data_IF_535351457694
#
_entry.id   IF_535351457694
#
_cell.length_a   1.000
_cell.length_b   1.000
_cell.length_c   1.000
_cell.angle_alpha   90.00
_cell.angle_beta   90.00
_cell.angle_gamma   90.00
#
_symmetry.space_group_name_H-M   'P 1'
#
loop_
_entity.id
_entity.type
_entity.pdbx_description
1 polymer ?
#
# COMPACT_ATOMS: atom_id res chain seq x y z
N UNK A 1 -15.31 12.48 10.57
CA UNK A 1 -14.45 12.02 11.48
C UNK A 1 -13.21 12.28 10.72
N UNK A 2 -12.08 13.09 11.94
CA UNK A 2 -10.66 13.47 11.16
C UNK A 2 -10.21 12.06 11.23
N UNK A 3 -9.35 11.57 10.17
CA UNK A 3 -8.61 10.37 10.18
C UNK A 3 -7.17 10.92 9.79
N UNK A 4 -6.09 10.70 10.52
CA UNK A 4 -4.90 10.54 10.18
C UNK A 4 -3.96 9.07 9.92
N UNK A 5 -3.34 9.04 8.35
CA UNK A 5 -2.83 8.12 7.80
C UNK A 5 -1.39 8.60 7.90
N UNK A 6 -0.59 7.65 8.32
CA UNK A 6 1.16 8.17 9.27
C UNK A 6 1.65 6.34 8.08
N UNK A 7 2.60 7.15 7.45
CA UNK A 7 3.98 6.22 7.24
C UNK A 7 5.04 6.91 8.13
N UNK A 8 5.42 6.21 9.01
CA UNK A 8 6.67 6.38 10.00
C UNK A 8 8.03 6.13 9.28
N UNK A 9 8.74 6.87 9.63
CA UNK A 9 10.10 6.97 8.96
C UNK A 9 10.87 5.76 9.07
N UNK A 10 11.68 4.99 8.65
CA UNK A 10 12.56 4.09 8.60
C UNK A 10 13.74 4.65 9.53
N UNK A 11 14.34 3.70 10.39
CA UNK A 11 15.19 4.45 11.53
C UNK A 11 16.29 4.77 10.63
N UNK A 12 16.69 4.38 9.89
CA UNK A 12 17.60 5.06 8.32
C UNK A 12 17.64 6.29 8.09
N UNK A 13 15.97 6.37 7.65
CA UNK A 13 16.17 8.14 7.02
C UNK A 13 16.15 9.21 8.12
N UNK A 14 16.70 8.93 9.49
CA UNK A 14 16.73 9.57 10.57
C UNK A 14 18.44 9.88 10.81
N UNK A 15 19.19 8.60 9.75
CA UNK A 15 20.55 8.95 10.09
C UNK A 15 21.28 10.11 10.16
N UNK A 16 22.16 10.84 10.28
CA UNK A 16 23.03 11.75 9.52
C UNK A 16 24.10 11.78 8.63
N UNK A 17 24.02 10.30 8.19
CA UNK A 17 25.15 10.06 6.68
C UNK A 17 24.81 10.04 5.89
N UNK A 18 23.49 10.45 5.57
CA UNK A 18 22.11 10.77 4.42
C UNK A 18 22.09 10.64 3.43
N UNK A 19 21.68 9.70 2.21
CA UNK A 19 21.04 10.02 0.88
C UNK A 19 19.53 9.67 0.97
N UNK A 20 18.86 10.97 1.14
CA UNK A 20 17.37 11.94 1.09
C UNK A 20 16.82 10.81 0.07
N UNK A 21 17.21 10.80 -1.53
CA UNK A 21 16.77 10.55 -2.39
C UNK A 21 16.18 8.73 -2.58
N UNK A 22 17.13 7.65 -1.00
CA UNK A 22 16.74 6.58 -1.58
C UNK A 22 15.34 6.30 -0.75
N UNK A 23 14.81 7.44 0.05
CA UNK A 23 14.00 6.72 0.67
C UNK A 23 12.26 7.41 0.55
N UNK A 24 12.92 8.80 0.25
CA UNK A 24 11.75 9.41 -0.85
C UNK A 24 11.45 9.13 -2.37
N UNK A 25 11.08 8.40 -2.23
CA UNK A 25 10.96 7.23 -4.00
C UNK A 25 9.68 7.14 -4.27
N UNK A 26 8.90 6.33 -3.28
CA UNK A 26 7.55 6.29 -3.30
C UNK A 26 6.79 6.67 -2.48
N UNK A 27 5.33 7.56 -3.34
CA UNK A 27 4.13 7.54 -2.04
C UNK A 27 3.59 6.40 -1.47
N UNK A 28 2.79 6.85 -0.19
CA UNK A 28 2.30 5.61 0.31
C UNK A 28 0.87 4.97 -0.46
N UNK A 29 1.13 4.62 -1.42
CA UNK A 29 -0.16 4.30 -2.06
C UNK A 29 -1.05 3.13 -1.46
N UNK A 30 -0.11 2.59 -0.21
CA UNK A 30 -1.61 1.44 0.77
C UNK A 30 -2.47 2.44 1.51
N UNK A 31 -1.77 3.38 2.19
CA UNK A 31 -2.54 4.24 3.16
C UNK A 31 -3.60 4.95 2.25
N UNK A 32 -3.36 5.38 0.87
CA UNK A 32 -3.59 5.91 0.26
C UNK A 32 -5.25 5.48 -0.32
N UNK A 33 -4.97 3.94 -0.63
CA UNK A 33 -5.93 3.23 -0.78
C UNK A 33 -7.42 2.99 0.20
N UNK A 34 -6.69 2.86 1.21
CA UNK A 34 -7.46 2.96 2.81
C UNK A 34 -7.79 4.10 3.10
N UNK A 35 -7.39 5.03 2.61
CA UNK A 35 -8.66 6.58 3.11
C UNK A 35 -9.52 6.66 1.79
N UNK A 36 -9.54 5.75 0.44
CA UNK A 36 -10.24 6.12 -0.28
C UNK A 36 -11.67 5.49 0.33
N UNK A 37 -11.78 4.26 1.35
CA UNK A 37 -13.01 3.69 1.94
C UNK A 37 -13.43 4.89 3.07
N UNK A 38 -12.98 5.76 3.06
CA UNK A 38 -13.72 7.12 4.30
C UNK A 38 -14.70 7.50 3.78
N UNK A 39 -16.10 7.80 4.37
CA UNK A 39 -17.23 8.73 3.70
C UNK A 39 -17.02 9.93 3.33
N UNK A 40 -17.89 10.88 2.33
CA UNK A 40 -17.72 11.32 1.95
C UNK A 40 -17.69 12.77 2.65
N UNK A 41 -17.86 12.68 4.22
CA UNK A 41 -18.10 13.66 4.97
C UNK A 41 -16.71 13.73 6.48
N UNK A 42 -15.94 12.77 6.10
CA UNK A 42 -14.56 12.28 6.53
C UNK A 42 -13.61 13.13 6.09
N UNK A 43 -12.76 13.96 6.96
CA UNK A 43 -11.91 14.71 6.93
C UNK A 43 -10.18 13.40 6.74
N UNK A 44 -9.87 13.68 6.05
CA UNK A 44 -8.39 12.64 5.58
C UNK A 44 -7.10 13.49 5.87
N UNK A 45 -5.98 13.41 6.24
CA UNK A 45 -4.74 13.42 6.22
C UNK A 45 -4.26 12.71 6.13
N UNK A 46 -2.79 12.76 4.91
CA UNK A 46 -1.82 11.69 5.11
C UNK A 46 -0.56 12.38 4.61
N UNK A 47 0.57 11.95 6.34
CA UNK A 47 1.94 11.99 6.58
C UNK A 47 2.54 10.79 6.32
N UNK A 48 3.57 11.09 5.33
CA UNK A 48 5.12 10.35 5.40
C UNK A 48 6.10 11.37 5.84
N UNK A 49 6.29 10.30 7.04
CA UNK A 49 7.61 11.10 7.71
C UNK A 49 9.06 11.02 6.87
N UNK A 50 8.57 10.17 5.78
CA UNK A 50 10.51 10.29 4.64
C UNK A 50 10.53 11.36 4.15
N UNK A 51 9.70 12.46 3.89
CA UNK A 51 9.25 13.73 2.69
C UNK A 51 8.91 14.37 3.73
N UNK A 52 8.19 14.56 4.62
CA UNK A 52 7.57 15.80 5.84
C UNK A 52 7.34 15.25 6.97
N UNK A 53 7.85 15.82 8.16
CA UNK A 53 7.59 15.78 9.79
C UNK A 53 6.16 15.52 10.09
N UNK A 54 6.12 14.83 10.67
CA UNK A 54 4.73 14.47 11.53
C UNK A 54 4.44 15.71 12.40
N UNK A 55 3.05 16.14 11.59
CA UNK A 55 2.55 17.01 12.95
C UNK A 55 2.43 16.23 14.14
N UNK A 56 2.82 16.48 15.48
CA UNK A 56 2.27 15.68 16.44
C UNK A 56 1.33 16.62 17.50
N UNK A 57 1.45 17.84 17.30
CA UNK A 57 0.46 18.78 18.00
C UNK A 57 -1.39 18.50 17.45
N UNK A 58 -1.65 17.64 16.62
CA UNK A 58 -2.88 17.80 16.17
C UNK A 58 -3.58 16.68 16.49
N UNK A 59 -4.70 16.83 16.68
CA UNK A 59 -5.83 15.83 17.05
C UNK A 59 -6.75 15.22 16.14
N UNK A 60 -6.47 13.98 15.93
CA UNK A 60 -7.61 12.90 14.85
C UNK A 60 -8.20 12.74 15.99
N UNK A 61 -9.48 12.02 15.14
CA UNK A 61 -10.14 11.54 16.19
C UNK A 61 -9.69 9.47 15.76
N UNK A 62 -8.99 9.17 14.49
CA UNK A 62 -8.51 8.05 14.23
C UNK A 62 -6.96 8.32 13.55
N UNK A 63 -6.48 7.70 14.40
CA UNK A 63 -4.79 7.38 13.44
C UNK A 63 -4.60 6.31 13.02
N UNK A 64 -4.37 6.03 11.57
CA UNK A 64 -4.08 4.79 10.81
C UNK A 64 -2.34 4.75 10.31
N UNK A 65 -1.51 3.98 11.13
CA UNK A 65 -0.01 3.70 11.08
C UNK A 65 -0.18 2.95 9.89
N UNK A 66 0.91 2.88 9.19
CA UNK A 66 1.69 1.56 8.54
C UNK A 66 2.93 1.31 8.68
N UNK A 67 3.41 0.36 9.36
CA UNK A 67 4.09 -0.49 10.41
C UNK A 67 5.26 -1.28 9.19
N UNK A 68 6.25 -0.10 9.32
CA UNK A 68 7.35 -1.81 8.75
C UNK A 68 8.43 -1.78 9.89
N UNK A 69 9.11 -2.89 9.33
CA UNK A 69 9.94 -3.96 10.09
C UNK A 69 10.73 -2.65 11.02
N UNK A 70 11.38 -2.04 10.35
CA UNK A 70 12.78 -0.59 10.91
C UNK A 70 12.01 0.71 10.83
N UNK A 71 10.37 0.60 10.96
CA UNK A 71 10.15 1.82 11.57
C UNK A 71 9.39 1.58 13.01
N UNK A 72 8.81 0.40 13.74
CA UNK A 72 8.05 -0.43 14.25
C UNK A 72 8.38 0.66 15.37
N UNK A 73 9.58 0.95 16.01
CA UNK A 73 9.60 1.59 17.23
C UNK A 73 9.07 3.24 17.08
N UNK A 74 9.46 3.67 16.20
CA UNK A 74 9.16 5.07 15.66
C UNK A 74 7.19 5.09 15.93
N UNK A 75 6.61 4.14 14.82
CA UNK A 75 4.90 3.55 15.04
C UNK A 75 4.64 3.48 16.42
N UNK A 76 5.20 3.15 17.27
CA UNK A 76 4.72 2.42 18.54
C UNK A 76 4.79 3.59 19.38
N UNK A 77 5.71 4.55 19.43
CA UNK A 77 5.89 5.93 19.75
C UNK A 77 4.54 6.93 19.49
N UNK A 78 4.32 6.99 18.51
CA UNK A 78 3.28 7.95 17.31
C UNK A 78 1.95 7.21 17.74
N UNK A 79 1.55 5.46 17.78
CA UNK A 79 0.67 4.89 18.42
C UNK A 79 0.10 5.57 19.75
N UNK A 80 1.10 5.66 20.97
CA UNK A 80 1.18 5.82 22.30
C UNK A 80 0.95 7.14 22.72
N UNK A 81 1.45 8.17 22.50
CA UNK A 81 1.54 9.77 22.05
C UNK A 81 -0.20 9.80 21.45
N UNK A 82 -0.70 9.32 20.47
CA UNK A 82 -1.54 9.85 19.99
C UNK A 82 -2.81 9.00 20.67
N UNK A 83 -2.77 7.68 21.46
CA UNK A 83 -4.09 7.29 21.91
C UNK A 83 -3.69 8.04 23.82
N UNK A 84 -2.72 8.24 23.96
CA UNK A 84 -2.72 9.18 25.48
C UNK A 84 -3.65 10.42 25.48
N UNK A 85 -3.97 10.86 23.73
CA UNK A 85 -4.72 12.40 23.78
C UNK A 85 -6.31 11.69 23.32
N UNK A 86 -6.34 10.53 23.47
CA UNK A 86 -7.88 10.35 22.95
C UNK A 86 -7.83 9.62 21.34
N UNK A 87 -7.06 9.90 20.88
CA UNK A 87 -7.42 9.22 18.88
C UNK A 87 -7.30 7.27 19.04
N UNK A 88 -8.32 7.14 18.58
CA UNK A 88 -8.63 5.30 18.42
C UNK A 88 -7.29 5.66 17.54
N UNK A 89 -6.58 4.40 17.77
CA UNK A 89 -5.27 4.01 16.79
C UNK A 89 -5.20 2.29 16.58
N UNK A 90 -5.35 2.72 14.99
CA UNK A 90 -5.03 1.02 14.22
C UNK A 90 -3.58 0.92 13.33
N UNK A 91 -3.24 -0.22 13.66
CA UNK A 91 -1.85 -0.24 13.02
C UNK A 91 -2.14 -1.41 12.21
N UNK A 92 -1.54 -1.23 10.83
CA UNK A 92 -1.36 -2.49 9.71
C UNK A 92 0.29 -2.81 9.18
N UNK A 93 0.53 -3.34 8.21
CA UNK A 93 1.54 -3.78 7.76
C UNK A 93 2.13 -4.73 7.90
N UNK A 94 3.63 -4.90 7.38
CA UNK A 94 4.36 -6.36 7.14
C UNK A 94 4.47 -6.35 8.67
N UNK A 95 4.97 -5.18 9.61
CA UNK A 95 5.43 -5.82 11.49
C UNK A 95 4.42 -6.17 11.63
N UNK A 96 2.92 -5.36 11.74
CA UNK A 96 1.64 -6.03 12.99
C UNK A 96 1.36 -7.14 12.20
N UNK A 97 1.80 -7.91 10.94
CA UNK A 97 0.93 -9.17 10.87
C UNK A 97 2.22 -10.11 11.11
N UNK A 98 3.70 -9.75 11.66
CA UNK A 98 4.20 -10.56 11.80
C UNK A 98 4.65 -10.72 13.37
N UNK A 99 4.11 -9.67 13.88
CA UNK A 99 4.12 -9.73 15.69
C UNK A 99 3.13 -8.92 15.84
N UNK A 100 1.88 -9.78 15.55
CA UNK A 100 0.68 -8.82 15.94
C UNK A 100 0.36 -8.83 17.65
N UNK A 101 0.60 -9.44 18.28
CA UNK A 101 0.77 -9.38 20.36
C UNK A 101 1.70 -8.41 20.55
N UNK A 102 2.85 -8.34 20.35
CA UNK A 102 3.46 -6.79 20.27
C UNK A 102 3.09 -5.52 19.99
N UNK A 103 2.50 -5.59 18.43
CA UNK A 103 2.33 -4.25 17.85
C UNK A 103 0.45 -4.23 18.72
N UNK A 104 0.12 -4.67 19.22
CA UNK A 104 -1.34 -5.28 19.95
C UNK A 104 -1.18 -4.55 21.27
N UNK A 105 -0.06 -4.38 22.08
CA UNK A 105 0.07 -3.64 23.35
C UNK A 105 -0.16 -2.15 22.77
N UNK A 106 0.12 -1.58 21.84
CA UNK A 106 0.22 -0.16 21.09
C UNK A 106 -1.16 0.40 20.23
N UNK A 107 -1.82 -0.67 19.95
CA UNK A 107 -3.26 0.09 19.47
C UNK A 107 -4.47 -0.35 20.03
N UNK A 108 -5.65 0.23 19.33
CA UNK A 108 -6.78 -0.06 19.94
C UNK A 108 -7.38 -1.16 18.58
N UNK A 109 -6.72 -1.34 17.81
CA UNK A 109 -6.78 -2.40 16.46
C UNK A 109 -5.70 -2.13 16.05
N UNK A 110 -5.61 -3.90 15.59
CA UNK A 110 -4.55 -4.27 14.43
C UNK A 110 -4.88 -4.79 13.50
N UNK A 111 -4.41 -4.87 12.42
CA UNK A 111 -4.67 -5.58 10.65
C UNK A 111 -3.88 -6.59 10.37
N UNK A 112 -3.88 -7.73 9.77
CA UNK A 112 -3.21 -8.66 9.94
C UNK A 112 -3.69 -8.86 8.27
N UNK A 113 -2.49 -8.94 7.28
CA UNK A 113 -2.12 -9.39 6.16
C UNK A 113 -3.03 -7.97 5.86
N UNK A 114 -3.38 -8.00 3.87
CA UNK A 114 -4.03 -6.95 3.23
C UNK A 114 -5.25 -6.42 3.98
N UNK A 115 -5.59 -4.89 3.92
CA UNK A 115 -6.19 -4.42 4.58
C UNK A 115 -7.25 -4.22 3.68
N UNK A 116 -7.51 -4.46 2.48
CA UNK A 116 -8.38 -3.33 1.68
C UNK A 116 -10.17 -4.11 1.98
N UNK A 117 -10.06 -5.83 2.40
CA UNK A 117 -10.81 -5.92 3.12
C UNK A 117 -11.57 -6.10 4.32
N UNK A 118 -10.35 -5.75 5.07
CA UNK A 118 -10.90 -5.49 6.52
C UNK A 118 -10.93 -4.20 6.94
N UNK A 119 -10.18 -3.52 6.51
CA UNK A 119 -10.39 -1.57 6.72
C UNK A 119 -12.40 -1.37 6.66
N UNK A 120 -12.52 -1.18 5.67
CA UNK A 120 -14.22 -0.88 5.24
C UNK A 120 -15.21 -1.36 6.34
N UNK A 121 -14.83 -2.98 6.89
CA UNK A 121 -15.43 -3.93 8.56
C UNK A 121 -15.18 -2.62 9.52
N UNK A 122 -14.12 -2.70 9.71
CA UNK A 122 -13.30 -1.90 10.92
C UNK A 122 -14.24 -0.26 10.62
N UNK A 123 -14.21 0.42 9.52
CA UNK A 123 -14.68 1.58 9.48
C UNK A 123 -16.48 1.45 10.33
N UNK A 124 -17.02 0.41 9.40
CA UNK A 124 -18.44 0.12 10.28
C UNK A 124 -18.23 0.21 11.59
N UNK A 125 -17.61 -1.33 11.97
CA UNK A 125 -17.40 -1.29 13.41
C UNK A 125 -17.19 -0.02 14.55
N UNK A 126 -15.88 0.53 14.00
CA UNK A 126 -15.63 1.91 14.88
C UNK A 126 -16.91 3.08 15.12
N UNK A 127 -17.77 3.25 13.69
CA UNK A 127 -19.09 4.49 13.59
C UNK A 127 -19.71 3.72 14.58
N UNK A 128 -19.89 2.38 14.78
CA UNK A 128 -20.92 1.81 15.33
C UNK A 128 -20.43 1.56 17.00
N UNK A 129 -19.07 2.13 17.38
CA UNK A 129 -18.58 2.24 18.63
C UNK A 129 -18.52 0.52 19.40
N UNK A 130 -17.79 -0.38 18.03
CA UNK A 130 -17.76 -1.38 18.50
C UNK A 130 -16.63 -2.57 17.96
N UNK A 131 -15.33 -1.49 17.24
CA UNK A 131 -14.70 -2.09 16.67
C UNK A 131 -13.42 -3.19 17.51
N UNK A 132 -13.24 -4.23 16.94
CA UNK A 132 -12.84 -5.56 17.43
C UNK A 132 -11.03 -4.97 17.68
N UNK A 133 -10.47 -5.78 18.39
CA UNK A 133 -8.92 -5.80 18.69
C UNK A 133 -8.17 -6.05 17.40
N UNK A 134 -8.71 -7.17 16.93
CA UNK A 134 -8.22 -7.89 15.72
C UNK A 134 -8.78 -8.38 14.06
N UNK A 135 -8.24 -7.33 13.11
CA UNK A 135 -8.95 -7.70 11.75
C UNK A 135 -7.68 -8.19 11.03
N UNK A 136 -8.23 -9.82 10.66
CA UNK A 136 -7.60 -10.57 10.25
C UNK A 136 -8.15 -10.88 8.52
N UNK A 137 -7.71 -10.45 7.24
CA UNK A 137 -7.52 -10.72 6.33
C UNK A 137 -7.60 -12.11 6.08
N UNK A 138 -8.67 -12.65 5.34
CA UNK A 138 -9.07 -14.08 4.83
C UNK A 138 -9.20 -14.60 3.75
N UNK A 139 -10.03 -15.30 2.98
CA UNK A 139 -9.67 -15.77 1.22
C UNK A 139 -10.61 -14.97 0.70
N UNK A 140 -11.34 -14.62 0.80
CA UNK A 140 -12.49 -13.58 0.03
C UNK A 140 -11.79 -12.04 -0.18
N UNK A 141 -10.16 -12.34 0.14
CA UNK A 141 -9.37 -11.36 -0.64
C UNK A 141 -9.60 -10.94 -2.29
N UNK A 142 -10.29 -9.67 -2.70
CA UNK A 142 -10.47 -8.97 -3.90
C UNK A 142 -9.59 -7.56 -3.88
N UNK A 143 -9.52 -7.41 -5.21
CA UNK A 143 -9.47 -5.58 -5.68
C UNK A 143 -10.40 -5.26 -6.93
N UNK A 144 -11.75 -6.13 -6.81
CA UNK A 144 -12.80 -6.19 -7.37
C UNK A 144 -13.41 -4.67 -6.86
N UNK A 145 -14.19 -3.72 -7.45
CA UNK A 145 -14.80 -2.50 -6.95
C UNK A 145 -13.99 -1.84 -5.83
N UNK A 146 -12.47 -1.72 -5.73
CA UNK A 146 -11.86 -0.98 -5.33
C UNK A 146 -12.56 0.45 -5.33
N UNK A 147 -12.50 1.74 -4.19
CA UNK A 147 -12.81 2.96 -4.53
C UNK A 147 -11.79 3.51 -5.16
N UNK A 148 -11.45 4.19 -5.88
CA UNK A 148 -10.61 5.06 -6.55
C UNK A 148 -9.41 5.76 -5.42
N UNK A 149 -8.16 5.69 -5.75
CA UNK A 149 -7.12 6.10 -4.65
C UNK A 149 -6.83 7.42 -4.42
N UNK A 150 -6.73 7.66 -3.05
CA UNK A 150 -6.68 8.92 -2.59
C UNK A 150 -5.39 9.76 -2.69
N UNK A 151 -5.28 9.39 -4.02
CA UNK A 151 -3.74 10.91 -4.92
C UNK A 151 -3.77 12.21 -4.56
N UNK A 152 -5.17 12.67 -4.08
CA UNK A 152 -5.01 13.61 -3.76
C UNK A 152 -4.83 14.37 -2.36
N UNK A 153 -4.48 13.35 -1.60
CA UNK A 153 -3.67 13.45 -0.28
C UNK A 153 -2.26 13.32 -0.37
N UNK A 154 -1.52 13.33 -1.45
CA UNK A 154 0.03 12.97 -1.81
C UNK A 154 0.14 14.08 -2.65
N UNK A 155 1.00 14.67 -1.64
CA UNK A 155 1.95 15.77 -2.67
C UNK A 155 3.14 15.16 -3.04
N UNK A 156 2.88 15.11 -4.52
CA UNK A 156 3.44 14.38 -5.80
C UNK A 156 5.18 15.42 -5.67
N UNK A 157 4.87 16.36 -5.52
CA UNK A 157 6.54 17.22 -5.43
C UNK A 157 7.14 16.80 -4.83
N UNK A 158 7.16 15.92 -3.64
CA UNK A 158 8.39 15.65 -3.14
C UNK A 158 8.96 13.71 -2.96
N UNK A 159 8.13 12.93 -3.95
CA UNK A 159 8.66 11.80 -4.60
C UNK A 159 9.39 11.86 -5.86
N UNK A 160 10.57 11.23 -6.13
CA UNK A 160 11.24 10.75 -7.07
C UNK A 160 9.97 10.25 -8.35
N UNK A 161 9.30 9.37 -7.85
CA UNK A 161 8.36 7.90 -8.58
C UNK A 161 7.06 8.31 -8.19
N UNK A 162 6.55 9.01 -8.60
CA UNK A 162 5.41 10.19 -7.92
C UNK A 162 3.67 9.24 -8.99
N UNK A 163 4.59 9.11 -9.79
CA UNK A 163 3.52 7.88 -10.74
C UNK A 163 4.10 6.23 -10.54
N UNK A 164 4.21 5.48 -9.08
CA UNK A 164 4.28 4.47 -8.75
C UNK A 164 2.78 4.51 -8.89
N UNK A 165 2.32 2.69 -9.19
CA UNK A 165 1.16 2.29 -8.84
C UNK A 165 1.24 0.26 -8.72
N UNK A 166 0.17 -0.43 -7.80
CA UNK A 166 -0.18 -1.63 -7.56
C UNK A 166 -1.11 -2.02 -8.53
N UNK A 167 -1.32 -2.80 -9.13
CA UNK A 167 -1.99 -3.21 -9.80
C UNK A 167 -2.91 -4.98 -9.87
N UNK A 168 -1.78 -5.49 -8.80
CA UNK A 168 -1.94 -6.78 -8.42
C UNK A 168 -1.51 -6.87 -7.26
N UNK A 169 -1.78 -8.12 -6.15
CA UNK A 169 -1.16 -8.10 -4.72
C UNK A 169 -0.47 -9.56 -4.36
N UNK A 170 0.64 -9.63 -3.83
CA UNK A 170 1.11 -11.06 -3.88
C UNK A 170 2.01 -11.21 -4.76
N UNK A 171 2.12 -12.49 -4.93
CA UNK A 171 3.19 -13.17 -6.24
C UNK A 171 2.46 -14.77 -5.97
N UNK A 172 2.10 -15.29 -7.05
CA UNK A 172 2.25 -16.49 -7.17
C UNK A 172 3.40 -17.73 -6.71
N UNK A 173 4.26 -17.10 -6.69
CA UNK A 173 5.38 -18.07 -6.39
C UNK A 173 5.77 -18.64 -4.33
N UNK A 174 6.28 -19.21 -4.56
CA UNK A 174 6.53 -19.50 -2.68
C UNK A 174 7.85 -19.58 -2.61
N UNK A 175 8.99 -18.92 -2.83
CA UNK A 175 10.02 -18.92 -2.34
C UNK A 175 10.18 -18.61 -0.59
N UNK A 176 11.37 -19.53 -0.57
CA UNK A 176 11.66 -20.10 0.88
C UNK A 176 11.83 -18.91 2.31
N UNK A 177 12.95 -18.09 1.13
CA UNK A 177 13.47 -16.71 1.59
C UNK A 177 12.18 -15.65 1.82
N UNK A 178 10.98 -15.57 1.27
CA UNK A 178 10.35 -14.90 0.92
C UNK A 178 9.40 -14.30 2.02
N UNK A 179 8.90 -13.21 2.54
CA UNK A 179 8.00 -12.92 3.57
C UNK A 179 6.32 -12.84 3.05
N UNK A 180 6.40 -12.78 1.87
CA UNK A 180 4.77 -12.95 0.68
C UNK A 180 4.21 -14.00 1.86
N UNK A 181 4.25 -15.47 1.75
CA UNK A 181 3.60 -16.35 2.35
C UNK A 181 2.73 -15.99 3.90
N UNK A 182 4.16 -15.76 5.14
CA UNK A 182 3.49 -15.05 6.02
C UNK A 182 2.14 -13.68 5.91
N UNK A 183 2.21 -13.12 5.01
CA UNK A 183 2.08 -11.74 4.84
C UNK A 183 0.40 -11.80 4.53
N UNK A 184 0.47 -13.13 3.58
CA UNK A 184 -0.80 -13.53 2.69
C UNK A 184 -1.44 -14.71 3.33
N UNK A 185 -1.07 -14.84 4.23
CA UNK A 185 -1.64 -16.22 5.02
C UNK A 185 -3.46 -16.28 5.37
N UNK A 186 -3.39 -17.20 5.39
CA UNK A 186 -5.15 -17.22 5.36
C UNK A 186 -5.89 -16.76 4.28
N UNK A 187 -5.29 -16.63 3.25
CA UNK A 187 -6.62 -16.65 2.23
C UNK A 187 -5.52 -16.41 0.69
N UNK A 188 -6.31 -16.19 -0.29
CA UNK A 188 -5.15 -16.07 -1.53
C UNK A 188 -3.96 -14.95 -1.81
N UNK A 189 -2.35 -15.57 -1.75
CA UNK A 189 -1.34 -14.80 -1.94
C UNK A 189 -1.24 -14.10 -3.50
N UNK A 190 -1.74 -14.78 -4.15
CA UNK A 190 -2.08 -13.55 -5.44
C UNK A 190 -3.53 -13.34 -6.31
N UNK A 191 -3.27 -12.15 -6.53
CA UNK A 191 -4.77 -11.92 -7.11
C UNK A 191 -4.26 -10.50 -7.78
N UNK A 192 -5.31 -10.13 -8.91
CA UNK A 192 -5.07 -9.10 -9.77
C UNK A 192 -6.29 -7.73 -9.27
N UNK A 193 -6.65 -6.51 -9.95
CA UNK A 193 -7.02 -5.68 -10.43
C UNK A 193 -8.46 -6.31 -11.89
N UNK A 194 -9.11 -5.98 -11.85
CA UNK A 194 -9.77 -5.38 -13.08
C UNK A 194 -8.65 -4.88 -14.32
N UNK A 195 -8.69 -5.20 -15.57
CA UNK A 195 -7.95 -4.31 -16.47
C UNK A 195 -8.31 -3.19 -16.99
N UNK A 196 -9.44 -2.81 -16.90
CA UNK A 196 -10.46 -1.46 -16.89
C UNK A 196 -9.61 -0.73 -15.92
N UNK A 197 -10.24 -1.27 -14.67
CA UNK A 197 -9.47 -0.18 -13.49
C UNK A 197 -8.02 -0.02 -13.52
N UNK A 198 -7.46 -0.90 -13.91
CA UNK A 198 -5.84 -0.49 -13.83
C UNK A 198 -5.78 0.43 -14.99
N UNK A 199 -6.45 0.22 -15.94
CA UNK A 199 -6.12 1.15 -17.15
C UNK A 199 -6.47 2.53 -16.89
N UNK A 200 -7.77 2.83 -15.99
CA UNK A 200 -8.27 4.03 -15.71
C UNK A 200 -7.60 4.58 -14.79
N UNK A 201 -6.64 3.86 -13.57
CA UNK A 201 -5.22 4.52 -12.76
C UNK A 201 -4.38 4.92 -13.54
N UNK A 202 -3.88 4.11 -14.13
CA UNK A 202 -3.07 4.70 -15.69
C UNK A 202 -3.10 5.65 -16.05
N UNK A 203 -4.37 5.69 -16.78
CA UNK A 203 -5.00 6.94 -17.45
C UNK A 203 -4.78 8.79 -16.40
N UNK A 204 -4.95 8.35 -15.46
CA UNK A 204 -5.47 9.87 -14.44
C UNK A 204 -4.13 9.76 -14.40
N UNK A 205 -2.95 9.06 -13.96
CA UNK A 205 -1.73 9.47 -14.14
C UNK A 205 -0.79 10.45 -14.58
N UNK A 206 -0.34 11.80 -14.54
CA UNK A 206 0.14 12.78 -15.55
C UNK A 206 1.59 12.26 -16.30
N UNK A 207 1.71 12.40 -17.51
CA UNK A 207 3.64 11.92 -17.57
C UNK A 207 3.18 10.99 -18.95
N UNK A 208 4.53 10.49 -18.72
CA UNK A 208 4.45 9.31 -19.42
C UNK A 208 5.26 8.05 -18.65
N UNK A 209 5.87 8.15 -17.30
CA UNK A 209 6.83 7.37 -16.82
C UNK A 209 5.94 6.83 -15.94
N UNK A 210 5.86 5.43 -15.46
CA UNK A 210 5.01 4.46 -14.39
C UNK A 210 6.61 3.71 -13.91
N UNK A 211 5.79 3.36 -12.71
CA UNK A 211 6.62 2.52 -12.46
C UNK A 211 5.37 1.24 -11.39
N UNK A 212 5.43 0.24 -11.38
CA UNK A 212 4.65 -0.76 -11.14
C UNK A 212 5.58 -1.45 -9.68
N UNK A 213 4.93 -1.17 -8.50
CA UNK A 213 5.48 -1.60 -7.24
C UNK A 213 4.98 -3.12 -7.00
N UNK A 214 3.80 -3.97 -7.96
CA UNK A 214 3.82 -5.26 -8.22
C UNK A 214 4.56 -6.13 -7.51
N UNK A 215 4.47 -6.97 -6.92
CA UNK A 215 5.62 -8.46 -6.36
C UNK A 215 6.13 -8.86 -7.36
N UNK A 216 4.72 -9.54 -8.69
CA UNK A 216 5.46 -9.51 -9.93
C UNK A 216 4.13 -9.26 -10.69
N UNK A 217 4.14 -8.58 -10.93
CA UNK A 217 3.25 -7.94 -12.27
C UNK A 217 3.19 -8.94 -13.38
N UNK A 218 3.82 -9.26 -14.14
CA UNK A 218 3.59 -10.97 -15.04
C UNK A 218 3.15 -11.89 -14.46
N UNK A 219 2.89 -12.04 -13.40
CA UNK A 219 2.31 -13.39 -12.34
C UNK A 219 1.06 -13.57 -12.59
N UNK A 220 0.49 -13.02 -13.52
CA UNK A 220 -1.10 -13.75 -14.14
C UNK A 220 -0.76 -13.41 -15.66
N UNK A 221 -0.40 -14.66 -16.91
CA UNK A 221 -0.51 -14.50 -17.97
C UNK A 221 -1.38 -13.74 -19.11
N UNK A 222 -2.70 -14.00 -18.14
CA UNK A 222 -4.00 -13.42 -18.97
C UNK A 222 -4.29 -11.88 -18.45
N UNK A 223 -4.32 -11.69 -17.26
CA UNK A 223 -4.38 -10.10 -16.65
C UNK A 223 -2.87 -9.38 -17.35
N UNK A 224 -2.16 -9.35 -17.37
CA UNK A 224 -0.78 -8.76 -17.92
C UNK A 224 -0.79 -8.85 -19.81
N UNK A 225 -0.75 -9.80 -20.07
CA UNK A 225 -1.48 -9.61 -21.62
C UNK A 225 -2.97 -8.53 -21.85
N UNK A 226 -3.47 -9.05 -21.28
CA UNK A 226 -4.82 -7.71 -21.69
C UNK A 226 -4.31 -6.51 -20.99
N UNK A 227 -3.71 -6.22 -19.86
CA UNK A 227 -3.09 -4.98 -19.24
C UNK A 227 -2.54 -4.46 -20.18
N UNK A 228 -1.23 -5.01 -20.90
CA UNK A 228 -0.30 -4.55 -22.00
C UNK A 228 -0.57 -4.38 -23.39
N UNK A 229 -1.78 -4.75 -23.77
CA UNK A 229 -2.74 -4.72 -24.78
C UNK A 229 -3.21 -3.36 -24.46
N UNK A 230 -4.11 -3.12 -23.85
CA UNK A 230 -4.73 -1.89 -23.58
C UNK A 230 -3.72 -0.69 -23.30
N UNK A 231 -2.68 -1.21 -23.13
CA UNK A 231 -1.37 0.04 -22.63
C UNK A 231 -1.15 0.25 -24.01
N UNK A 232 -0.99 0.08 -24.99
CA UNK A 232 -1.02 -0.24 -27.08
C UNK A 232 -1.07 1.38 -27.22
N UNK A 233 -0.61 2.49 -27.80
CA UNK A 233 -0.90 3.47 -27.78
C UNK A 233 -1.00 4.38 -26.90
N UNK A 234 -0.90 4.48 -25.62
CA UNK A 234 -1.23 5.36 -24.61
C UNK A 234 0.40 6.20 -24.33
N UNK A 235 1.59 5.45 -24.96
CA UNK A 235 2.66 6.44 -25.22
C UNK A 235 3.24 6.11 -23.31
N UNK A 236 2.82 5.03 -22.48
CA UNK A 236 3.93 5.07 -21.41
C UNK A 236 5.02 4.62 -21.59
N UNK A 237 5.97 4.93 -20.52
CA UNK A 237 6.94 3.94 -20.18
C UNK A 237 7.06 3.52 -18.84
N UNK A 238 7.33 2.08 -18.72
CA UNK A 238 7.04 1.82 -17.08
C UNK A 238 8.15 1.04 -16.85
N UNK A 239 7.99 0.63 -15.65
CA UNK A 239 9.17 -0.12 -14.67
C UNK A 239 8.50 -0.81 -14.24
N UNK A 240 8.76 -2.70 -13.98
CA UNK A 240 8.24 -3.22 -12.74
C UNK A 240 9.10 -4.79 -12.74
N UNK A 241 8.63 -5.35 -11.50
CA UNK A 241 9.55 -6.59 -11.48
C UNK A 241 8.39 -7.95 -12.01
N UNK A 242 8.98 -9.04 -12.45
CA UNK A 242 8.96 -9.93 -12.75
C UNK A 242 9.99 -10.62 -12.20
N UNK A 243 9.78 -12.22 -12.75
CA UNK A 243 10.61 -13.03 -12.32
C UNK A 243 11.11 -14.18 -13.64
N UNK A 244 12.47 -15.03 -13.86
CA UNK A 244 12.78 -15.60 -14.66
C UNK A 244 11.94 -16.26 -15.98
N UNK A 245 11.28 -16.58 -14.74
CA UNK A 245 10.13 -17.48 -15.68
C UNK A 245 9.21 -16.90 -16.83
N UNK A 246 9.55 -15.46 -16.68
CA UNK A 246 8.20 -14.48 -17.18
C UNK A 246 9.29 -14.42 -18.54
N UNK A 247 11.15 -14.38 -18.97
CA UNK A 247 12.26 -14.57 -19.62
C UNK A 247 11.76 -15.85 -20.35
N UNK A 248 11.62 -17.13 -19.62
CA UNK A 248 11.70 -18.24 -20.21
C UNK A 248 10.91 -18.76 -20.94
N UNK A 249 9.42 -18.31 -20.71
CA UNK A 249 8.45 -19.17 -21.03
C UNK A 249 7.32 -17.82 -21.86
N UNK A 250 6.99 -18.08 -23.41
CA UNK A 250 6.09 -17.37 -24.06
C UNK A 250 6.58 -16.24 -24.42
N UNK A 251 5.73 -15.16 -24.64
CA UNK A 251 6.00 -13.93 -25.36
C UNK A 251 5.88 -12.64 -24.62
N UNK A 252 5.63 -12.93 -23.17
CA UNK A 252 5.14 -11.74 -22.26
C UNK A 252 5.78 -10.76 -21.95
N UNK A 253 6.95 -10.69 -21.74
CA UNK A 253 8.26 -9.65 -21.94
C UNK A 253 8.34 -9.25 -23.10
N UNK A 254 8.44 -9.20 -24.08
CA UNK A 254 8.22 -8.90 -25.51
C UNK A 254 6.89 -7.52 -25.55
N UNK A 255 6.04 -9.04 -25.24
CA UNK A 255 4.47 -7.54 -24.48
C UNK A 255 4.90 -6.40 -24.59
N UNK A 256 5.33 -6.84 -23.25
CA UNK A 256 5.55 -5.49 -22.13
C UNK A 256 6.47 -4.71 -22.80
N UNK A 257 7.75 -4.66 -23.42
CA UNK A 257 8.54 -4.05 -23.89
C UNK A 257 8.11 -3.29 -25.16
N UNK A 258 7.22 -3.88 -25.77
CA UNK A 258 5.83 -3.40 -26.65
C UNK A 258 5.24 -2.68 -26.35
N UNK A 259 4.51 -2.44 -25.04
CA UNK A 259 3.75 -1.68 -24.24
C UNK A 259 4.38 -0.54 -23.90
N UNK A 260 5.59 -0.61 -23.44
CA UNK A 260 6.19 0.73 -22.81
C UNK A 260 7.51 -0.45 -21.45
N UNK A 261 7.22 -1.08 -21.34
CA UNK A 261 8.79 -1.81 -19.81
C UNK A 261 9.72 -1.07 -20.89
N UNK A 262 10.76 -0.98 -19.67
CA UNK A 262 12.29 -0.03 -20.23
C UNK A 262 13.07 -0.92 -18.64
N UNK A 263 12.64 -0.98 -17.92
CA UNK A 263 13.35 -1.86 -16.81
C UNK A 263 12.68 -3.08 -16.03
#
# INVERSE_FOLDING_TARGET
>A
MRVKFVLPALTEATSPYWRPIKYSLFPPLGLATLAAYLAPDDEAVLEDEHVTPIDIDDRPDLVVIQVYITSARRAYWLADHYRARGAFVALGGLHVTSLPDEAAEHADAVFLGPGEQTFPRFLDDLRAGRAARRYISTSDRTLARLPPIRRDLINRRRYLVPNSIVVTRGCPQHCDFCYKDAFFEGGRSFYTQQVDDALAEISRLPGRHLYFLDDHLLGDRRFAAALFDGMRGMGRLFQGAATVDSILHGDLIETAAAAGLRS
#
